data_IF_499279121690
#
_entry.id   IF_499279121690
#
_cell.length_a   1.000
_cell.length_b   1.000
_cell.length_c   1.000
_cell.angle_alpha   90.00
_cell.angle_beta   90.00
_cell.angle_gamma   90.00
#
_symmetry.space_group_name_H-M   'P 1'
#
loop_
_entity.id
_entity.type
_entity.pdbx_description
1 polymer ?
#
# COMPACT_ATOMS: atom_id res chain seq x y z
N UNK A 1 -16.96 9.53 -12.89
CA UNK A 1 -17.44 10.79 -12.01
C UNK A 1 -18.06 9.24 -10.87
N UNK A 2 -18.12 9.97 -10.01
CA UNK A 2 -18.56 8.90 -8.93
C UNK A 2 -20.36 9.14 -9.40
N UNK A 3 -21.16 8.09 -9.04
CA UNK A 3 -23.02 8.36 -8.94
C UNK A 3 -23.40 9.26 -8.52
N UNK A 4 -24.61 9.82 -8.81
CA UNK A 4 -25.36 10.81 -7.84
C UNK A 4 -26.29 10.06 -6.77
N UNK A 5 -26.04 10.79 -5.60
CA UNK A 5 -26.36 10.23 -4.80
C UNK A 5 -28.41 10.26 -4.32
N UNK A 6 -28.57 10.85 -5.17
CA UNK A 6 -30.21 11.34 -5.02
C UNK A 6 -29.95 12.70 -6.06
N UNK A 7 -31.30 12.53 -6.53
CA UNK A 7 -32.20 13.58 -7.01
C UNK A 7 -33.39 14.30 -6.69
N UNK A 8 -33.27 15.47 -5.55
CA UNK A 8 -34.68 15.85 -5.40
C UNK A 8 -34.71 16.93 -6.57
N UNK A 9 -35.88 17.41 -6.39
CA UNK A 9 -37.35 18.03 -7.53
C UNK A 9 -37.71 18.82 -6.15
N UNK A 10 -37.49 19.86 -5.93
CA UNK A 10 -38.11 20.40 -4.63
C UNK A 10 -39.59 21.19 -4.86
N UNK A 11 -39.31 21.66 -6.46
CA UNK A 11 -40.22 22.30 -7.18
C UNK A 11 -40.36 22.32 -8.46
N UNK A 12 -41.36 22.96 -9.28
CA UNK A 12 -41.53 22.74 -10.72
C UNK A 12 -40.03 23.82 -11.57
N UNK A 13 -39.17 24.40 -10.50
CA UNK A 13 -38.53 25.19 -11.10
C UNK A 13 -36.98 24.08 -11.62
N UNK A 14 -36.53 24.15 -12.89
CA UNK A 14 -35.53 22.88 -13.49
C UNK A 14 -34.21 23.24 -12.10
N UNK A 15 -34.22 24.69 -12.13
CA UNK A 15 -33.08 25.36 -11.35
C UNK A 15 -32.83 24.72 -10.40
N UNK A 16 -33.91 24.10 -8.99
CA UNK A 16 -34.34 23.76 -8.22
C UNK A 16 -33.38 22.34 -7.84
N UNK A 17 -32.25 21.71 -9.09
CA UNK A 17 -32.39 20.76 -8.50
C UNK A 17 -30.88 20.88 -7.91
N UNK A 18 -30.53 20.25 -7.00
CA UNK A 18 -29.43 19.72 -6.53
C UNK A 18 -28.87 18.45 -6.50
N UNK A 19 -27.84 18.45 -7.05
CA UNK A 19 -26.87 17.08 -7.10
C UNK A 19 -25.55 16.66 -6.18
N UNK A 20 -26.28 15.95 -5.49
CA UNK A 20 -25.38 15.65 -4.30
C UNK A 20 -24.12 14.61 -4.74
N UNK A 21 -23.05 14.95 -4.59
CA UNK A 21 -22.19 13.92 -5.18
C UNK A 21 -21.38 13.46 -4.26
N UNK A 22 -20.39 12.45 -3.88
CA UNK A 22 -19.55 11.61 -2.74
C UNK A 22 -18.48 11.06 -3.76
N UNK A 23 -17.36 11.11 -3.09
CA UNK A 23 -15.82 10.56 -3.90
C UNK A 23 -15.69 9.28 -3.21
N UNK A 24 -17.14 8.79 -2.40
CA UNK A 24 -17.08 7.33 -1.90
C UNK A 24 -18.00 7.12 -2.68
N UNK A 25 -17.72 5.48 -3.03
CA UNK A 25 -18.36 4.64 -4.13
C UNK A 25 -19.60 4.17 -3.70
N UNK A 26 -21.16 4.11 -3.85
CA UNK A 26 -22.26 3.16 -3.93
C UNK A 26 -22.55 1.69 -3.72
N UNK A 27 -23.16 1.26 -3.47
CA UNK A 27 -23.00 -0.32 -3.26
C UNK A 27 -23.30 -0.82 -5.18
N UNK A 28 -23.69 -1.70 -5.25
CA UNK A 28 -22.84 -3.15 -4.78
C UNK A 28 -21.03 -2.78 -4.77
N UNK A 29 -20.42 -3.22 -3.66
CA UNK A 29 -18.98 -3.30 -3.69
C UNK A 29 -18.84 -4.66 -4.02
N UNK A 30 -17.26 -4.19 -4.49
CA UNK A 30 -16.66 -5.72 -5.14
C UNK A 30 -15.39 -5.72 -4.63
N UNK A 31 -14.25 -6.60 -4.04
CA UNK A 31 -13.13 -6.65 -3.85
C UNK A 31 -12.26 -6.20 -5.11
N UNK A 32 -11.65 -5.55 -5.49
CA UNK A 32 -10.44 -5.01 -6.15
C UNK A 32 -9.52 -6.17 -6.54
N UNK A 33 -8.95 -5.84 -7.66
CA UNK A 33 -7.47 -7.23 -8.20
C UNK A 33 -7.10 -7.12 -7.08
N UNK A 34 -6.50 -5.75 -6.75
CA UNK A 34 -5.42 -5.58 -6.06
C UNK A 34 -5.92 -5.78 -3.98
N UNK A 35 -7.06 -5.70 -3.86
CA UNK A 35 -7.70 -6.57 -2.18
C UNK A 35 -7.46 -7.46 -2.24
N UNK A 36 -7.88 -8.60 -3.45
CA UNK A 36 -7.34 -10.34 -3.77
C UNK A 36 -5.47 -10.22 -3.62
N UNK A 37 -5.19 -9.61 -3.95
CA UNK A 37 -3.75 -10.03 -4.29
C UNK A 37 -3.41 -9.29 -2.41
N UNK A 38 -3.84 -8.64 -2.02
CA UNK A 38 -3.43 -8.17 -0.85
C UNK A 38 -4.13 -9.47 0.29
N UNK A 39 -5.13 -9.42 0.16
CA UNK A 39 -5.33 -10.88 1.20
C UNK A 39 -4.65 -12.47 0.59
N UNK A 40 -4.53 -12.25 -0.72
CA UNK A 40 -3.75 -13.69 -0.70
C UNK A 40 -2.50 -13.53 -0.44
N UNK A 41 -1.60 -12.72 -0.21
CA UNK A 41 -0.26 -12.50 0.55
C UNK A 41 -0.54 -12.48 1.68
N UNK A 42 -1.52 -12.49 2.34
CA UNK A 42 -1.77 -12.88 3.78
C UNK A 42 -2.13 -14.33 4.17
N UNK A 43 -2.69 -14.43 2.85
CA UNK A 43 -3.51 -16.36 3.46
C UNK A 43 -1.77 -17.42 3.19
N UNK A 44 -1.25 -17.03 1.80
CA UNK A 44 -0.12 -17.62 1.35
C UNK A 44 1.27 -17.44 1.13
N UNK A 45 1.63 -16.33 2.50
CA UNK A 45 2.87 -15.42 2.31
C UNK A 45 3.67 -14.69 1.31
N UNK A 46 3.03 -15.30 -0.32
CA UNK A 46 3.78 -14.43 -1.49
C UNK A 46 2.82 -15.20 -2.48
N UNK A 47 2.62 -13.72 -3.24
CA UNK A 47 2.19 -14.33 -4.41
C UNK A 47 2.57 -15.85 -5.29
N UNK A 48 4.12 -15.87 -5.37
CA UNK A 48 4.96 -16.58 -6.41
C UNK A 48 6.37 -17.45 -5.88
N UNK A 49 5.98 -18.19 -5.83
CA UNK A 49 7.09 -19.02 -4.98
C UNK A 49 7.20 -20.06 -4.54
N UNK A 50 7.78 -19.96 -2.63
CA UNK A 50 7.91 -20.81 -1.98
C UNK A 50 7.94 -20.23 -0.75
N UNK A 51 6.65 -20.45 0.04
CA UNK A 51 6.37 -20.25 1.13
C UNK A 51 6.07 -21.58 2.67
N UNK A 52 6.93 -21.56 3.43
CA UNK A 52 6.92 -22.55 4.42
C UNK A 52 7.25 -24.16 4.49
N UNK A 53 7.94 -23.96 3.01
CA UNK A 53 8.28 -25.42 2.06
C UNK A 53 7.19 -26.20 1.17
N UNK A 54 5.71 -24.99 1.14
CA UNK A 54 5.14 -25.26 0.07
C UNK A 54 5.21 -24.40 -1.30
N UNK A 55 4.74 -24.74 -2.24
CA UNK A 55 4.96 -24.00 -3.11
C UNK A 55 3.71 -23.16 -3.96
N UNK A 56 3.79 -21.80 -4.07
CA UNK A 56 2.52 -20.96 -4.22
C UNK A 56 3.11 -20.14 -5.65
N UNK A 57 1.58 -20.57 -6.05
CA UNK A 57 1.19 -19.87 -7.61
C UNK A 57 0.32 -18.82 -7.48
N UNK A 58 0.28 -17.34 -7.95
CA UNK A 58 -0.76 -16.52 -7.83
C UNK A 58 -1.74 -16.41 -6.30
N UNK A 59 -0.75 -16.38 -5.14
CA UNK A 59 -0.98 -16.54 -3.81
C UNK A 59 -1.88 -17.89 -3.47
N UNK A 60 -1.87 -19.15 -4.30
CA UNK A 60 -2.65 -20.29 -4.04
C UNK A 60 -1.45 -21.35 -3.62
N UNK A 61 -1.76 -22.00 -2.49
CA UNK A 61 -0.93 -23.29 -1.96
C UNK A 61 -2.18 -24.62 -3.09
N UNK A 62 -1.41 -25.15 -4.01
CA UNK A 62 -2.60 -25.89 -4.76
C UNK A 62 -2.09 -27.32 -3.86
N UNK A 63 -1.04 -27.67 -3.48
CA UNK A 63 -1.31 -28.93 -2.41
C UNK A 63 -2.27 -29.07 -1.23
N UNK A 64 -3.50 -29.73 -0.65
CA UNK A 64 -4.13 -29.34 0.82
C UNK A 64 -2.89 -29.77 1.51
N UNK A 65 -3.29 -29.04 2.87
CA UNK A 65 -2.15 -29.12 4.16
C UNK A 65 -3.24 -29.35 5.43
N UNK A 66 -2.55 -29.09 6.42
CA UNK A 66 -3.11 -28.66 7.88
C UNK A 66 -2.35 -27.53 8.12
N UNK A 67 -3.68 -26.50 8.78
CA UNK A 67 -2.82 -25.19 9.01
C UNK A 67 -2.47 -25.58 10.38
N UNK A 68 -2.21 -24.39 11.18
CA UNK A 68 -1.49 -24.54 12.57
C UNK A 68 -2.78 -24.85 13.40
N UNK A 69 -3.76 -24.72 13.46
CA UNK A 69 -4.96 -25.19 13.99
C UNK A 69 -5.43 -27.29 13.94
N UNK A 70 -4.34 -27.38 12.78
CA UNK A 70 -4.78 -28.71 12.65
C UNK A 70 -6.18 -29.07 11.34
N UNK A 71 -6.45 -27.97 10.63
CA UNK A 71 -7.87 -27.61 9.85
C UNK A 71 -7.18 -27.86 8.44
N UNK A 72 -8.02 -29.09 7.73
CA UNK A 72 -7.80 -28.53 6.06
C UNK A 72 -7.64 -27.90 5.65
N UNK A 73 -6.87 -27.61 5.08
CA UNK A 73 -6.83 -25.98 3.98
C UNK A 73 -6.21 -25.97 2.69
N UNK A 74 -6.54 -25.40 1.73
CA UNK A 74 -6.33 -25.55 0.28
C UNK A 74 -6.58 -24.00 -0.71
N UNK A 75 -5.57 -23.88 -1.24
CA UNK A 75 -5.68 -22.36 -2.25
C UNK A 75 -5.00 -21.40 -1.81
N UNK A 76 -5.95 -20.29 -1.29
CA UNK A 76 -5.98 -19.45 -0.50
C UNK A 76 -6.24 -18.84 0.45
N UNK A 77 -6.33 -20.05 1.64
CA UNK A 77 -7.18 -20.11 2.55
C UNK A 77 -8.21 -21.08 2.80
N UNK A 78 -8.62 -21.55 1.89
CA UNK A 78 -10.08 -22.20 1.91
C UNK A 78 -9.78 -23.28 2.60
N UNK A 79 -11.37 -23.33 3.70
CA UNK A 79 -11.25 -24.68 4.39
C UNK A 79 -12.08 -26.05 4.31
N UNK A 80 -11.28 -26.91 3.97
CA UNK A 80 -11.98 -28.15 2.95
C UNK A 80 -12.64 -28.47 4.25
N UNK A 81 -14.10 -28.80 2.78
CA UNK A 81 -15.00 -29.58 3.57
C UNK A 81 -15.37 -31.24 3.38
N UNK A 82 -16.46 -31.85 3.58
CA UNK A 82 -16.66 -32.99 3.31
C UNK A 82 -17.08 -32.98 1.29
N UNK A 83 -17.81 -31.70 1.15
CA UNK A 83 -18.58 -31.71 -0.31
C UNK A 83 -17.15 -31.53 -1.03
N UNK A 84 -16.00 -30.97 -0.65
CA UNK A 84 -15.19 -31.00 -2.00
C UNK A 84 -14.32 -31.67 -2.62
N UNK A 85 -14.49 -33.13 -1.49
CA UNK A 85 -13.51 -34.14 -1.88
C UNK A 85 -12.25 -34.23 -1.96
N UNK A 86 -11.44 -33.47 -1.65
CA UNK A 86 -10.02 -33.18 -1.09
C UNK A 86 -9.66 -33.93 0.13
N UNK A 87 -8.83 -34.91 -0.28
CA UNK A 87 -7.79 -35.12 1.50
C UNK A 87 -6.24 -34.41 0.81
N UNK A 88 -5.98 -34.59 2.38
CA UNK A 88 -4.54 -33.57 2.65
C UNK A 88 -3.28 -34.34 1.98
N UNK A 89 -2.56 -33.55 1.18
CA UNK A 89 -1.80 -34.12 0.56
C UNK A 89 -2.20 -34.52 -0.93
N UNK A 90 -3.51 -34.00 -1.38
CA UNK A 90 -3.57 -33.88 -2.69
C UNK A 90 -3.91 -32.60 -3.52
N UNK A 91 -3.17 -32.37 -4.82
CA UNK A 91 -3.34 -31.27 -5.53
C UNK A 91 -4.24 -31.14 -6.43
N UNK A 92 -4.37 -29.70 -6.14
CA UNK A 92 -5.74 -29.28 -7.40
C UNK A 92 -4.90 -28.60 -8.49
N UNK A 93 -6.12 -28.38 -9.44
CA UNK A 93 -5.37 -27.01 -10.63
C UNK A 93 -5.99 -25.55 -9.75
N UNK A 94 -5.02 -24.91 -10.57
CA UNK A 94 -5.62 -23.46 -10.47
C UNK A 94 -6.58 -23.06 -10.68
N UNK A 95 -7.34 -23.22 -11.66
CA UNK A 95 -9.12 -23.27 -11.86
C UNK A 95 -9.60 -23.43 -10.80
N UNK A 96 -9.19 -24.35 -10.11
CA UNK A 96 -10.36 -25.39 -8.82
C UNK A 96 -10.18 -24.27 -7.74
N UNK A 97 -8.56 -23.81 -7.57
CA UNK A 97 -8.34 -22.81 -6.34
C UNK A 97 -8.75 -21.32 -6.69
N UNK A 98 -8.49 -21.05 -7.62
CA UNK A 98 -9.22 -20.00 -7.98
C UNK A 98 -11.06 -20.10 -7.92
N UNK A 99 -11.77 -20.79 -8.31
CA UNK A 99 -12.59 -21.54 -7.93
C UNK A 99 -13.46 -20.81 -6.13
N UNK A 100 -12.86 -22.20 -5.49
CA UNK A 100 -12.58 -21.70 -4.04
C UNK A 100 -12.61 -20.24 -3.61
N UNK A 101 -11.64 -19.25 -3.84
CA UNK A 101 -11.38 -18.04 -3.46
C UNK A 101 -12.11 -17.45 -3.80
N UNK A 102 -12.77 -17.28 -5.24
CA UNK A 102 -14.69 -16.87 -5.39
C UNK A 102 -15.21 -17.02 -4.57
N UNK A 103 -15.64 -18.49 -4.36
CA UNK A 103 -17.19 -18.43 -3.75
C UNK A 103 -16.76 -18.13 -1.98
N UNK A 104 -15.98 -18.14 -1.60
CA UNK A 104 -15.40 -17.49 -0.32
C UNK A 104 -15.31 -15.98 -0.14
N UNK A 105 -15.03 -15.58 -1.02
CA UNK A 105 -15.06 -13.90 -1.40
C UNK A 105 -16.01 -13.68 -1.26
N UNK A 106 -17.21 -14.13 -2.01
CA UNK A 106 -18.65 -13.85 -2.62
C UNK A 106 -19.23 -14.16 -1.07
N UNK A 107 -18.69 -15.13 -0.23
CA UNK A 107 -19.36 -15.27 1.25
C UNK A 107 -19.09 -14.03 2.12
N UNK A 108 -18.01 -13.18 1.92
CA UNK A 108 -17.53 -12.25 2.45
C UNK A 108 -18.39 -10.65 2.07
N UNK A 109 -18.29 -10.64 0.65
CA UNK A 109 -19.09 -9.37 -0.20
C UNK A 109 -20.43 -9.72 -0.11
N UNK A 110 -21.19 -11.00 0.03
CA UNK A 110 -22.89 -10.73 0.62
C UNK A 110 -22.68 -10.14 1.78
N UNK A 111 -21.82 -10.27 2.94
CA UNK A 111 -22.07 -10.31 4.16
C UNK A 111 -21.89 -8.72 4.65
N UNK A 112 -20.44 -8.37 4.04
CA UNK A 112 -20.56 -6.85 3.69
C UNK A 112 -21.36 -5.94 3.58
N UNK A 113 -22.04 -6.41 2.10
CA UNK A 113 -23.14 -5.44 1.44
C UNK A 113 -24.31 -5.39 1.82
N UNK A 114 -24.41 -6.67 2.96
CA UNK A 114 -26.04 -6.14 3.53
C UNK A 114 -25.79 -5.36 4.54
N UNK A 115 -24.85 -5.53 5.45
CA UNK A 115 -24.47 -4.78 6.76
C UNK A 115 -23.98 -3.37 6.85
N UNK A 116 -22.98 -3.19 5.57
CA UNK A 116 -22.96 -1.62 5.28
C UNK A 116 -23.63 -0.87 5.27
N UNK A 117 -24.11 0.35 6.05
CA UNK A 117 -25.28 1.25 5.39
C UNK A 117 -24.23 2.78 4.89
N UNK A 118 -23.45 3.08 4.85
CA UNK A 118 -22.13 4.38 4.83
C UNK A 118 -21.36 4.26 3.50
N UNK A 119 -21.31 5.24 2.79
CA UNK A 119 -20.31 5.42 1.12
C UNK A 119 -18.63 4.48 1.85
N UNK A 120 -18.16 3.95 1.23
CA UNK A 120 -16.74 3.34 1.21
C UNK A 120 -15.86 3.71 -0.22
N UNK A 121 -14.65 4.26 -0.05
CA UNK A 121 -14.08 4.35 -0.81
C UNK A 121 -13.49 2.71 -1.22
N UNK A 122 -12.94 2.57 -2.13
CA UNK A 122 -12.43 1.29 -2.46
C UNK A 122 -11.50 -0.05 -1.60
N UNK A 123 -10.27 1.18 -1.33
CA UNK A 123 -9.43 0.46 -0.30
C UNK A 123 -9.80 0.35 0.80
N UNK A 124 -10.69 1.10 1.53
CA UNK A 124 -11.78 1.03 2.93
C UNK A 124 -12.06 -0.48 2.33
N UNK A 125 -13.30 -0.34 1.35
CA UNK A 125 -13.75 -1.84 1.13
C UNK A 125 -12.90 -3.06 1.07
N UNK A 126 -12.03 -3.00 0.70
CA UNK A 126 -10.97 -4.00 0.29
C UNK A 126 -10.71 -4.75 1.18
N UNK A 127 -10.07 -3.02 2.77
CA UNK A 127 -8.90 -3.73 3.95
C UNK A 127 -10.61 -4.36 4.43
N UNK A 128 -11.68 -4.10 4.38
CA UNK A 128 -12.52 -4.86 5.29
C UNK A 128 -13.04 -6.40 4.89
N UNK A 129 -12.80 -6.43 3.23
CA UNK A 129 -12.50 -7.91 2.65
C UNK A 129 -12.15 -9.06 3.90
N UNK A 130 -10.49 -8.21 3.17
CA UNK A 130 -9.50 -8.79 4.03
C UNK A 130 -9.73 -9.42 5.45
N UNK A 131 -10.45 -8.19 6.20
CA UNK A 131 -10.54 -8.31 7.74
C UNK A 131 -11.69 -9.34 7.91
N UNK A 132 -12.76 -9.11 7.21
CA UNK A 132 -13.49 -10.40 7.56
C UNK A 132 -13.46 -11.90 6.47
N UNK A 133 -12.90 -12.12 5.69
CA UNK A 133 -11.96 -13.04 5.15
C UNK A 133 -11.48 -14.16 6.05
N UNK A 134 -10.43 -13.20 6.69
CA UNK A 134 -9.57 -13.82 7.97
C UNK A 134 -10.23 -14.08 9.09
N UNK A 135 -11.45 -12.97 9.62
CA UNK A 135 -11.84 -12.93 11.01
C UNK A 135 -13.61 -14.09 11.05
N UNK A 136 -13.44 -14.44 9.53
CA UNK A 136 -15.14 -15.17 9.33
C UNK A 136 -16.44 -14.09 9.28
N UNK A 137 -17.35 -14.45 8.30
CA UNK A 137 -18.81 -13.41 8.12
C UNK A 137 -19.78 -13.29 9.39
N UNK A 138 -19.22 -14.51 10.28
CA UNK A 138 -19.96 -14.04 11.76
C UNK A 138 -19.77 -13.35 12.51
N UNK A 139 -19.42 -13.33 13.51
CA UNK A 139 -18.70 -12.50 14.61
C UNK A 139 -17.99 -11.62 14.29
N UNK A 140 -17.42 -11.91 13.59
CA UNK A 140 -15.68 -11.30 12.96
C UNK A 140 -16.40 -9.73 11.69
N UNK A 141 -17.63 -9.97 11.20
CA UNK A 141 -18.11 -9.39 10.69
C UNK A 141 -19.29 -8.55 11.60
N UNK A 142 -19.95 -8.58 12.52
CA UNK A 142 -20.84 -7.85 13.12
C UNK A 142 -20.27 -6.53 13.65
N UNK A 143 -19.06 -7.10 14.74
CA UNK A 143 -18.66 -6.44 15.37
C UNK A 143 -17.13 -4.45 14.16
N UNK A 144 -17.18 -4.92 13.02
CA UNK A 144 -16.49 -4.20 11.50
C UNK A 144 -18.05 -3.22 11.43
N UNK A 145 -19.18 -4.31 10.83
CA UNK A 145 -20.12 -3.36 10.53
C UNK A 145 -20.61 -2.71 11.88
N UNK A 146 -20.89 -2.70 12.57
CA UNK A 146 -21.53 -1.65 13.71
C UNK A 146 -20.58 -0.88 13.74
N UNK A 147 -19.10 -0.84 13.18
CA UNK A 147 -18.47 0.41 13.75
C UNK A 147 -18.31 1.40 12.66
N UNK A 148 -17.97 0.75 11.69
CA UNK A 148 -18.20 1.38 9.94
C UNK A 148 -19.43 2.32 10.10
N UNK A 149 -20.58 1.54 9.93
CA UNK A 149 -21.78 2.14 10.39
C UNK A 149 -22.36 3.76 11.30
N UNK A 150 -20.99 3.59 12.26
CA UNK A 150 -21.45 4.79 12.77
C UNK A 150 -20.56 6.01 12.22
N UNK A 151 -20.04 6.23 10.81
CA UNK A 151 -19.41 6.71 10.04
C UNK A 151 -18.35 7.32 10.30
N UNK A 152 -17.89 6.84 11.56
CA UNK A 152 -16.52 7.81 12.27
C UNK A 152 -15.12 7.08 11.75
N UNK A 153 -14.76 7.13 10.07
CA UNK A 153 -14.01 6.82 9.13
C UNK A 153 -12.50 7.22 9.84
N UNK A 154 -12.43 7.90 10.54
CA UNK A 154 -11.06 8.33 11.57
C UNK A 154 -11.05 7.63 12.27
N UNK A 155 -11.85 7.12 13.35
CA UNK A 155 -11.49 5.85 14.64
C UNK A 155 -11.42 4.60 13.91
N UNK A 156 -11.16 4.22 12.53
CA UNK A 156 -11.38 3.39 12.07
C UNK A 156 -9.97 2.47 12.24
N UNK A 157 -9.10 3.09 11.82
CA UNK A 157 -7.69 3.25 11.65
C UNK A 157 -7.17 2.31 13.33
N UNK A 158 -7.16 3.00 14.17
CA UNK A 158 -7.15 2.59 15.55
C UNK A 158 -7.97 1.40 16.11
N UNK A 159 -9.12 1.31 15.12
CA UNK A 159 -9.67 0.39 16.12
C UNK A 159 -9.55 -1.14 15.08
N UNK A 160 -9.28 -0.82 13.93
CA UNK A 160 -8.90 -2.10 13.06
C UNK A 160 -7.62 -2.96 13.45
N UNK A 161 -6.45 -1.72 13.70
CA UNK A 161 -5.45 -2.01 14.18
C UNK A 161 -5.22 -2.63 15.45
N UNK A 162 -6.48 -2.63 16.97
CA UNK A 162 -6.37 -3.24 17.37
C UNK A 162 -7.38 -4.42 17.61
N UNK A 163 -8.16 -4.50 16.09
CA UNK A 163 -9.11 -5.56 16.19
C UNK A 163 -8.81 -7.22 16.33
N UNK A 164 -9.23 -7.95 17.33
CA UNK A 164 -8.98 -9.25 17.14
C UNK A 164 -9.93 -10.42 17.45
N UNK A 165 -10.21 -11.18 16.87
CA UNK A 165 -11.34 -12.10 17.69
C UNK A 165 -10.85 -13.12 18.44
N UNK A 166 -11.17 -13.40 20.01
CA UNK A 166 -10.29 -14.03 20.78
C UNK A 166 -9.14 -13.65 21.58
N UNK A 167 -8.56 -12.66 20.89
CA UNK A 167 -7.60 -12.29 22.07
C UNK A 167 -6.11 -13.01 20.65
N UNK A 168 -6.58 -13.64 19.53
CA UNK A 168 -5.34 -14.00 18.31
C UNK A 168 -4.19 -12.78 18.18
N UNK A 169 -3.22 -13.23 18.87
CA UNK A 169 -1.69 -11.70 18.88
C UNK A 169 -1.31 -12.25 17.43
N UNK A 170 -1.15 -13.47 16.96
CA UNK A 170 -0.56 -13.71 15.26
C UNK A 170 -1.10 -12.59 14.43
N UNK A 171 -2.33 -11.95 14.35
CA UNK A 171 -2.70 -11.33 13.76
C UNK A 171 -2.40 -9.89 13.64
N UNK A 172 -1.71 -9.15 14.68
CA UNK A 172 -1.13 -8.22 14.74
C UNK A 172 -0.31 -6.90 13.70
N UNK A 173 -0.09 -7.84 12.40
CA UNK A 173 0.86 -7.41 11.67
C UNK A 173 0.20 -7.43 10.36
N UNK A 174 -0.92 -8.09 10.18
CA UNK A 174 -1.97 -8.29 9.74
C UNK A 174 -3.00 -6.64 9.89
N UNK A 175 -3.53 -6.94 10.86
CA UNK A 175 -4.65 -5.85 11.20
C UNK A 175 -3.66 -4.29 10.92
N UNK A 176 -2.34 -4.35 11.14
CA UNK A 176 -1.51 -2.65 10.49
C UNK A 176 -1.54 -2.73 9.08
N UNK A 177 -1.34 -3.81 8.71
CA UNK A 177 -1.68 -3.63 7.24
C UNK A 177 -2.97 -3.26 6.82
N UNK A 178 -3.78 -4.16 6.99
CA UNK A 178 -5.27 -3.59 6.99
C UNK A 178 -5.78 -2.36 7.41
N UNK A 179 -5.16 -1.77 8.42
CA UNK A 179 -5.88 -0.43 9.15
C UNK A 179 -5.14 1.20 8.15
N UNK A 180 -3.78 0.32 7.98
CA UNK A 180 -2.77 1.03 6.25
C UNK A 180 -3.87 0.91 5.17
N UNK A 181 -4.57 -0.06 4.89
CA UNK A 181 -4.77 -0.23 3.24
C UNK A 181 -6.44 0.82 3.77
N UNK A 182 -6.58 0.58 4.54
CA UNK A 182 -8.10 1.27 5.21
C UNK A 182 -7.71 3.08 4.71
N UNK A 183 -6.80 3.57 5.54
CA UNK A 183 -6.08 4.32 5.93
C UNK A 183 -4.69 5.00 5.33
N UNK A 184 -4.58 4.66 3.82
CA UNK A 184 -2.90 5.26 3.21
C UNK A 184 -2.81 6.65 4.42
N UNK A 185 -1.38 6.39 4.82
CA UNK A 185 -0.64 7.37 5.70
C UNK A 185 -0.54 8.71 4.80
N UNK A 186 -1.01 8.78 3.26
CA UNK A 186 -0.82 9.73 2.82
C UNK A 186 -2.10 10.86 2.70
N UNK A 187 -3.14 10.77 3.56
CA UNK A 187 -3.78 11.92 4.45
C UNK A 187 -2.77 12.71 4.70
N UNK A 188 -2.45 13.62 4.67
CA UNK A 188 -1.17 14.94 4.98
C UNK A 188 -2.02 15.26 6.70
N UNK A 189 -1.33 14.63 7.71
CA UNK A 189 -1.61 15.58 8.83
C UNK A 189 -1.11 16.85 8.33
N UNK A 190 -1.97 17.72 8.92
CA UNK A 190 -1.49 19.41 8.78
C UNK A 190 -0.55 19.26 10.25
N UNK A 191 0.79 19.22 9.48
CA UNK A 191 1.90 19.59 10.83
C UNK A 191 2.01 20.99 10.41
N UNK A 192 1.64 21.40 11.78
CA UNK A 192 1.69 22.77 12.46
C UNK A 192 3.53 22.55 12.51
N UNK A 193 4.52 23.13 12.11
CA UNK A 193 5.84 22.67 11.85
C UNK A 193 6.05 23.69 12.33
N UNK A 194 6.25 24.12 13.77
CA UNK A 194 6.89 25.17 14.78
C UNK A 194 8.44 25.20 14.12
N UNK A 195 8.70 26.20 13.64
CA UNK A 195 10.64 26.64 13.29
C UNK A 195 11.18 26.73 14.70
N UNK A 196 11.74 25.99 15.20
CA UNK A 196 12.53 25.77 15.68
C UNK A 196 14.38 25.86 15.07
N UNK A 197 14.93 27.04 14.73
CA UNK A 197 16.49 26.91 14.39
C UNK A 197 17.34 26.91 15.41
N UNK A 198 18.46 25.66 15.46
CA UNK A 198 19.40 25.68 15.88
C UNK A 198 20.64 25.05 15.28
N UNK A 199 21.50 26.16 14.86
CA UNK A 199 22.85 25.62 13.92
C UNK A 199 23.55 24.81 15.09
N UNK A 200 23.96 23.80 14.68
CA UNK A 200 25.51 23.57 15.19
C UNK A 200 26.51 22.19 14.14
N UNK A 201 27.52 23.16 13.18
CA UNK A 201 27.88 22.28 12.07
C UNK A 201 29.55 21.13 13.56
N UNK A 202 29.56 20.12 12.73
CA UNK A 202 30.60 19.74 13.06
C UNK A 202 31.33 18.84 11.77
N UNK A 203 32.43 18.85 11.74
CA UNK A 203 33.12 18.35 10.65
C UNK A 203 33.01 16.29 10.58
N UNK A 204 33.05 16.15 9.80
CA UNK A 204 34.26 14.86 9.40
C UNK A 204 34.47 14.24 8.16
N UNK A 205 35.46 14.27 6.89
CA UNK A 205 35.62 13.41 6.10
C UNK A 205 36.17 11.87 6.38
N UNK A 206 36.36 10.88 5.99
CA UNK A 206 36.70 9.82 5.25
C UNK A 206 36.08 8.84 4.29
N UNK A 207 36.35 8.82 3.17
CA UNK A 207 36.42 7.08 2.32
C UNK A 207 35.09 5.98 2.43
N UNK A 208 34.41 5.64 1.88
CA UNK A 208 34.96 4.72 1.01
C UNK A 208 34.36 4.41 -0.47
N UNK A 209 35.27 3.86 -1.75
CA UNK A 209 34.49 3.77 -2.64
C UNK A 209 34.30 2.53 -2.57
N UNK A 210 33.37 1.95 -3.56
CA UNK A 210 33.60 0.75 -4.26
C UNK A 210 32.09 0.42 -5.59
N UNK A 211 32.58 0.54 -6.35
CA UNK A 211 32.02 0.32 -8.23
C UNK A 211 31.50 -1.07 -7.78
N UNK A 212 30.36 -1.40 -8.75
CA UNK A 212 30.05 -2.46 -9.35
C UNK A 212 28.87 -2.63 -10.47
N UNK A 213 29.05 -2.71 -11.79
CA UNK A 213 28.56 -2.40 -12.40
C UNK A 213 27.37 -3.77 -12.62
N UNK A 214 26.05 -3.48 -12.67
CA UNK A 214 25.28 -4.17 -13.23
C UNK A 214 24.15 -3.45 -14.31
N UNK A 215 24.09 -2.88 -15.77
CA UNK A 215 23.57 -2.25 -16.37
C UNK A 215 22.39 -3.14 -17.07
N UNK A 216 21.20 -3.45 -16.55
CA UNK A 216 20.23 -3.91 -17.69
C UNK A 216 19.52 -2.63 -17.73
N UNK A 217 18.97 -2.60 -19.18
CA UNK A 217 17.68 -1.59 -19.70
C UNK A 217 16.67 -1.75 -18.89
N UNK A 218 15.95 -1.43 -18.66
CA UNK A 218 14.52 -1.00 -18.71
C UNK A 218 13.76 -0.17 -19.13
N UNK A 219 13.67 0.10 -19.98
CA UNK A 219 12.78 1.42 -20.99
C UNK A 219 11.35 1.23 -20.69
N UNK A 220 10.31 2.08 -20.31
CA UNK A 220 8.91 2.13 -20.11
C UNK A 220 8.97 1.63 -18.30
N UNK A 221 9.57 3.50 -17.98
CA UNK A 221 8.55 4.00 -16.69
C UNK A 221 7.50 4.70 -17.00
N UNK A 222 6.28 3.58 -17.32
CA UNK A 222 5.18 4.66 -16.98
C UNK A 222 4.58 4.39 -15.72
N UNK A 223 4.29 5.82 -15.16
CA UNK A 223 3.67 6.03 -14.27
C UNK A 223 2.52 4.77 -13.81
N UNK A 224 1.76 4.43 -14.51
CA UNK A 224 1.07 3.23 -14.61
C UNK A 224 1.09 2.15 -13.55
N UNK A 225 2.43 1.91 -13.69
CA UNK A 225 2.73 0.68 -12.54
C UNK A 225 2.46 0.67 -11.06
N UNK A 226 1.98 2.06 -10.43
CA UNK A 226 2.21 2.83 -8.93
C UNK A 226 0.55 2.27 -9.30
N UNK A 227 -0.13 2.03 -10.49
CA UNK A 227 -1.48 1.95 -9.91
C UNK A 227 -1.98 0.38 -9.70
N UNK A 228 -1.04 -0.56 -10.05
CA UNK A 228 -0.61 -2.22 -9.72
C UNK A 228 0.43 -2.33 -9.04
N UNK A 229 0.13 -2.12 -7.48
CA UNK A 229 1.20 -2.40 -6.63
C UNK A 229 0.58 -3.42 -5.79
N UNK A 230 1.55 -4.75 -5.39
CA UNK A 230 0.88 -6.27 -4.80
C UNK A 230 1.96 -6.56 -3.72
N UNK A 231 2.42 -5.72 -3.36
CA UNK A 231 3.16 -6.19 -2.28
C UNK A 231 4.63 -6.98 -2.58
N UNK A 232 4.57 -7.27 -4.23
CA UNK A 232 5.65 -8.19 -4.37
C UNK A 232 6.86 -7.86 -4.79
N UNK A 233 7.64 -8.57 -5.60
CA UNK A 233 8.85 -7.97 -6.00
C UNK A 233 8.63 -7.23 -7.26
N UNK A 234 7.65 -6.81 -8.03
CA UNK A 234 7.48 -6.10 -8.92
C UNK A 234 6.80 -4.87 -8.43
N UNK A 235 6.32 -4.67 -7.46
CA UNK A 235 6.33 -2.92 -6.78
C UNK A 235 7.97 -2.76 -6.17
N UNK A 236 9.13 -3.58 -6.24
CA UNK A 236 10.04 -3.51 -5.97
C UNK A 236 10.73 -2.55 -7.27
N UNK A 237 10.79 -3.01 -8.30
CA UNK A 237 10.63 -2.57 -9.69
C UNK A 237 10.13 -1.48 -9.99
N UNK A 238 8.58 -1.56 -10.27
CA UNK A 238 7.91 -0.02 -9.89
C UNK A 238 8.90 1.30 -9.71
N UNK A 239 8.58 1.21 -8.25
CA UNK A 239 9.61 2.29 -7.47
C UNK A 239 10.82 2.65 -8.09
N UNK A 240 11.72 1.20 -7.80
CA UNK A 240 13.18 1.34 -8.23
C UNK A 240 13.26 2.33 -9.88
N UNK A 241 12.39 1.83 -10.81
CA UNK A 241 12.48 2.05 -11.93
C UNK A 241 11.90 3.68 -12.28
N UNK A 242 10.97 4.10 -11.66
CA UNK A 242 10.38 5.53 -11.29
C UNK A 242 11.21 6.50 -10.20
N UNK A 243 11.78 5.61 -9.17
CA UNK A 243 12.86 6.18 -8.66
C UNK A 243 14.35 7.22 -10.03
N UNK A 244 14.40 6.56 -10.70
CA UNK A 244 15.44 6.63 -11.43
C UNK A 244 15.08 7.74 -12.53
N UNK A 245 14.04 7.68 -12.72
CA UNK A 245 13.08 8.86 -13.55
C UNK A 245 13.53 9.97 -12.85
N UNK A 246 12.90 10.18 -11.14
CA UNK A 246 12.83 10.75 -10.96
C UNK A 246 14.21 11.81 -10.32
N UNK A 247 15.16 10.77 -10.33
CA UNK A 247 16.51 10.98 -9.74
C UNK A 247 16.82 12.19 -11.33
N UNK A 248 17.07 11.74 -12.40
CA UNK A 248 16.84 12.55 -13.51
C UNK A 248 16.37 13.96 -13.71
N UNK A 249 15.46 13.44 -13.44
CA UNK A 249 14.65 14.45 -13.83
C UNK A 249 14.79 15.83 -12.09
N UNK A 250 15.26 15.41 -11.30
CA UNK A 250 15.88 16.41 -10.67
C UNK A 250 16.94 16.95 -10.41
N UNK A 251 17.92 15.70 -11.51
CA UNK A 251 18.99 16.47 -11.67
C UNK A 251 18.85 17.72 -12.86
N UNK A 252 17.60 17.25 -13.79
CA UNK A 252 17.48 18.38 -14.93
C UNK A 252 16.95 19.76 -14.02
N UNK A 253 16.03 19.56 -13.31
CA UNK A 253 15.33 20.62 -12.38
C UNK A 253 16.45 21.72 -11.74
N UNK A 254 17.59 20.74 -10.81
CA UNK A 254 18.65 21.44 -10.28
C UNK A 254 19.46 22.30 -11.25
N UNK A 255 20.06 21.70 -12.23
CA UNK A 255 20.77 22.42 -13.49
C UNK A 255 19.72 23.84 -14.14
N UNK A 256 19.09 23.62 -14.47
CA UNK A 256 18.04 24.83 -14.39
C UNK A 256 18.11 26.15 -13.73
N UNK A 257 17.51 25.69 -11.84
CA UNK A 257 17.14 26.38 -11.37
C UNK A 257 18.79 27.19 -10.82
N UNK A 258 19.38 26.03 -10.66
CA UNK A 258 20.91 26.49 -10.47
C UNK A 258 21.70 27.81 -11.46
N UNK A 259 21.16 27.67 -12.54
CA UNK A 259 21.34 28.44 -13.87
C UNK A 259 20.75 30.15 -13.29
N UNK A 260 19.50 29.67 -12.63
CA UNK A 260 18.76 31.63 -12.27
C UNK A 260 19.11 32.01 -11.50
N UNK A 261 20.06 31.43 -10.71
CA UNK A 261 20.84 31.82 -9.49
C UNK A 261 22.37 32.53 -9.74
N UNK A 262 22.52 33.74 -9.11
CA UNK A 262 23.59 34.99 -9.95
C UNK A 262 24.88 34.08 -9.05
N UNK A 263 25.65 34.23 -9.62
CA UNK A 263 27.43 33.67 -9.16
C UNK A 263 27.50 33.96 -8.45
N UNK A 264 28.13 33.30 -7.44
CA UNK A 264 28.62 33.87 -5.71
C UNK A 264 27.51 33.96 -5.21
N UNK A 265 26.11 34.04 -5.40
CA UNK A 265 25.32 34.05 -4.26
C UNK A 265 25.19 32.68 -3.07
N UNK A 266 24.79 33.14 -1.74
CA UNK A 266 24.81 32.01 -0.84
C UNK A 266 24.18 30.96 -1.15
N UNK A 267 22.83 31.01 -1.85
CA UNK A 267 21.80 30.01 -2.34
C UNK A 267 22.41 29.11 -3.31
N UNK A 268 23.66 29.46 -4.02
CA UNK A 268 24.06 28.66 -4.95
C UNK A 268 24.41 27.32 -4.12
N UNK A 269 25.12 27.75 -2.64
CA UNK A 269 25.86 26.08 -2.20
C UNK A 269 24.73 26.11 -1.48
N UNK A 270 23.87 26.53 -1.09
CA UNK A 270 22.26 26.25 -0.12
C UNK A 270 21.48 25.27 -1.24
N UNK A 271 21.72 25.00 -2.57
CA UNK A 271 20.73 24.46 -3.60
C UNK A 271 21.66 23.45 -3.31
N UNK A 272 22.99 23.25 -3.76
CA UNK A 272 23.92 21.96 -3.50
C UNK A 272 23.95 21.08 -1.92
N UNK A 273 23.92 21.98 -1.17
CA UNK A 273 23.37 21.20 0.06
C UNK A 273 22.12 20.89 0.33
N UNK A 274 21.10 21.37 0.26
CA UNK A 274 19.96 20.59 0.06
C UNK A 274 20.06 19.38 -0.75
N UNK A 275 20.77 19.18 -2.23
CA UNK A 275 20.66 18.06 -2.92
C UNK A 275 21.35 17.04 -2.32
N UNK A 276 22.34 17.25 -1.62
CA UNK A 276 23.43 16.57 -0.50
C UNK A 276 22.63 16.07 0.32
N UNK A 277 21.58 16.54 1.28
CA UNK A 277 20.76 16.41 2.06
C UNK A 277 19.64 15.30 1.82
N UNK A 278 18.95 15.38 0.90
CA UNK A 278 18.54 14.41 0.15
C UNK A 278 19.04 13.57 -0.29
N UNK A 279 20.11 13.23 -0.62
CA UNK A 279 20.68 12.00 -1.49
C UNK A 279 21.29 10.86 0.11
N UNK A 280 21.70 12.22 1.07
CA UNK A 280 21.93 11.42 2.54
C UNK A 280 20.58 10.94 2.88
N UNK A 281 19.53 11.42 2.90
CA UNK A 281 18.28 10.71 3.78
C UNK A 281 17.94 9.74 3.29
N UNK A 282 18.09 9.10 2.09
CA UNK A 282 17.93 7.70 1.56
C UNK A 282 18.45 6.81 2.38
N UNK A 283 19.52 6.51 3.56
CA UNK A 283 19.94 5.59 4.19
C UNK A 283 18.42 5.06 5.21
N UNK A 284 17.84 6.43 5.58
CA UNK A 284 17.06 6.25 6.59
C UNK A 284 15.68 4.80 6.14
N UNK A 285 15.76 4.95 4.78
CA UNK A 285 14.83 4.21 4.26
C UNK A 285 14.89 2.63 4.50
N UNK A 286 16.10 2.65 5.24
CA UNK A 286 16.37 1.62 5.71
C UNK A 286 15.54 0.72 6.76
N UNK A 287 15.29 1.98 7.94
CA UNK A 287 14.97 1.54 8.89
C UNK A 287 13.26 0.90 9.01
N UNK A 288 12.66 1.47 8.13
CA UNK A 288 10.90 0.97 7.72
C UNK A 288 11.70 -0.91 7.25
N UNK A 289 12.52 -1.33 6.53
CA UNK A 289 12.63 -2.24 5.94
C UNK A 289 13.19 -3.00 7.02
N UNK A 290 14.64 -2.60 7.96
CA UNK A 290 14.65 -3.51 9.17
C UNK A 290 13.91 -3.98 10.55
N UNK A 291 12.66 -2.64 10.35
CA UNK A 291 11.80 -2.75 11.21
C UNK A 291 10.96 -3.59 11.20
N UNK A 292 10.50 -3.83 9.51
CA UNK A 292 9.45 -5.09 8.94
C UNK A 292 10.46 -6.29 9.01
N UNK A 293 11.51 -6.69 8.83
CA UNK A 293 12.35 -7.83 9.28
C UNK A 293 13.15 -8.29 10.40
N UNK A 294 12.25 -7.64 11.62
CA UNK A 294 13.05 -8.35 13.09
C UNK A 294 14.41 -7.62 13.13
N UNK A 295 14.77 -6.78 12.61
CA UNK A 295 16.01 -6.22 12.60
C UNK A 295 17.40 -7.25 12.06
N UNK A 296 16.92 -8.07 11.26
CA UNK A 296 17.57 -8.96 10.38
C UNK A 296 18.05 -7.96 8.76
N UNK A 297 19.55 -8.22 8.76
CA UNK A 297 20.05 -7.61 7.62
C UNK A 297 20.23 -8.21 6.41
N UNK A 298 19.82 -9.69 6.17
CA UNK A 298 19.56 -10.73 5.09
C UNK A 298 18.19 -10.76 4.52
N UNK A 299 18.59 -10.49 2.84
CA UNK A 299 17.48 -10.65 2.31
C UNK A 299 17.23 -12.56 2.17
N UNK A 300 15.79 -12.25 2.42
CA UNK A 300 14.93 -13.20 3.08
C UNK A 300 13.94 -13.67 1.78
N UNK A 301 13.67 -12.89 0.62
CA UNK A 301 13.34 -12.92 -0.20
C UNK A 301 11.51 -12.11 0.09
N UNK A 302 11.28 -11.67 1.23
CA UNK A 302 10.26 -11.18 2.33
C UNK A 302 9.72 -9.86 1.17
N UNK A 303 8.78 -9.11 1.96
CA UNK A 303 7.84 -8.09 0.98
C UNK A 303 8.90 -6.24 1.62
N UNK A 304 10.08 -6.80 2.30
CA UNK A 304 10.43 -5.56 3.20
C UNK A 304 11.32 -4.72 2.20
N UNK A 305 11.68 -5.25 1.36
CA UNK A 305 12.38 -4.29 0.23
C UNK A 305 11.47 -3.27 -0.36
N UNK A 306 10.16 -3.84 -0.72
CA UNK A 306 8.95 -2.91 -1.38
C UNK A 306 9.42 -1.74 0.01
N UNK A 307 9.01 -1.79 1.29
CA UNK A 307 8.79 -0.71 2.16
C UNK A 307 10.19 0.18 1.90
N UNK A 308 11.32 -0.70 1.50
CA UNK A 308 12.23 0.68 1.37
C UNK A 308 12.25 1.07 0.09
N UNK A 309 11.91 0.40 -1.02
CA UNK A 309 11.92 1.25 -2.83
C UNK A 309 10.49 1.77 -2.46
N UNK A 310 9.41 2.01 -1.80
CA UNK A 310 8.47 2.63 -1.53
C UNK A 310 9.01 4.26 -1.01
N UNK A 311 9.75 3.81 0.06
CA UNK A 311 10.33 5.23 0.95
C UNK A 311 11.41 5.82 0.30
N UNK A 312 12.34 5.49 -0.69
CA UNK A 312 12.92 5.91 -1.18
C UNK A 312 12.17 7.15 -2.63
N UNK A 313 11.43 6.22 -3.05
CA UNK A 313 9.94 6.58 -4.17
C UNK A 313 9.94 8.42 -3.69
N UNK A 314 9.30 7.94 -2.51
CA UNK A 314 8.13 9.68 -1.90
C UNK A 314 9.68 10.22 -1.62
N UNK A 315 10.59 10.20 -1.27
CA UNK A 315 12.07 10.77 -0.57
C UNK A 315 11.89 11.66 -2.22
N UNK A 316 12.09 11.15 -3.10
CA UNK A 316 12.67 11.52 -4.38
C UNK A 316 11.31 12.18 -5.37
N UNK A 317 10.39 12.19 -4.85
CA UNK A 317 9.31 12.56 -5.66
C UNK A 317 9.00 14.00 -4.94
N UNK A 318 9.13 13.93 -3.50
CA UNK A 318 8.97 15.15 -2.99
C UNK A 318 10.28 15.84 -3.17
N UNK A 319 11.46 15.30 -3.08
CA UNK A 319 12.62 16.41 -3.86
C UNK A 319 12.50 16.89 -5.14
N UNK A 320 12.03 16.13 -5.83
CA UNK A 320 11.36 16.47 -7.59
C UNK A 320 10.80 17.57 -7.48
N UNK A 321 9.12 17.47 -6.72
CA UNK A 321 8.20 18.66 -6.65
C UNK A 321 8.76 19.51 -6.10
N UNK A 322 9.33 19.75 -4.93
CA UNK A 322 10.29 20.69 -4.85
C UNK A 322 11.33 21.72 -5.31
N UNK A 323 12.03 20.98 -6.10
CA UNK A 323 12.69 21.84 -7.48
C UNK A 323 11.89 22.28 -8.21
N UNK A 324 10.42 21.57 -9.10
CA UNK A 324 9.69 22.56 -9.60
C UNK A 324 9.05 23.75 -8.97
N UNK A 325 8.81 23.24 -7.72
CA UNK A 325 8.15 24.70 -6.95
C UNK A 325 9.13 25.74 -7.00
N UNK A 326 10.50 25.22 -6.61
CA UNK A 326 11.21 26.64 -6.79
C UNK A 326 11.84 27.58 -7.90
N UNK A 327 12.06 26.24 -9.20
CA UNK A 327 11.87 26.77 -10.44
C UNK A 327 10.92 27.52 -11.26
N UNK A 328 9.31 27.27 -11.10
CA UNK A 328 8.53 28.37 -11.26
C UNK A 328 8.55 29.44 -10.35
N UNK A 329 8.73 29.24 -8.80
CA UNK A 329 8.84 30.55 -8.34
C UNK A 329 9.87 31.82 -9.06
N UNK A 330 10.90 31.06 -9.33
CA UNK A 330 12.11 31.77 -10.02
C UNK A 330 11.91 32.76 -11.37
N UNK A 331 10.82 31.77 -11.72
CA UNK A 331 10.35 32.09 -13.23
C UNK A 331 9.29 33.21 -13.06
N UNK A 332 8.60 33.42 -12.08
CA UNK A 332 7.77 34.70 -11.42
C UNK A 332 8.22 35.81 -11.54
N UNK A 333 7.89 36.27 -12.91
CA UNK A 333 8.86 38.36 -13.11
C UNK A 333 7.84 39.05 -12.13
#
# INVERSE_FOLDING_TARGET
>A
MPDALGTAVLTTDPNSCVTVQSGRLCKPWHVSPEGLSFTAVWESGVLNGVFRGRQVTEGFILKAYLDNAGIPTIGCGHRIIPADHIEVGQVISLERAREFRRRDVAEVERRLNAGIHVLLFQYEYDALVSIVYNSGSGRGADEIIRKINMGNYDDMHEFIHAYRIGGNRGVVNRRVAEARLFRPEFTMRRIKVRFFCLILGVLFSSFARADSNYVFSVEDSNSDCLQHLGGGYGDVECYSGLQKKLISDSEILYKKLHATIPKGNVHEKLLAEYMAAQNASVKYCELPRNAGAGWETRHDGSMFPVLQAQCIYNLRKAQNEFLKTLLEMAEWD
#
